data_IF_794099883369
#
_entry.id   IF_794099883369
#
_cell.length_a   1.000
_cell.length_b   1.000
_cell.length_c   1.000
_cell.angle_alpha   90.00
_cell.angle_beta   90.00
_cell.angle_gamma   90.00
#
_symmetry.space_group_name_H-M   'P 1'
#
loop_
_entity.id
_entity.type
_entity.pdbx_description
1 polymer ?
#
# COMPACT_ATOMS: atom_id res chain seq x y z
N UNK A 1 -1.72 -11.21 17.94
CA UNK A 1 -1.36 -11.46 16.54
C UNK A 1 -0.84 -13.08 16.51
N UNK A 2 -1.04 -13.78 15.75
CA UNK A 2 -0.55 -15.09 16.00
C UNK A 2 0.91 -14.86 14.89
N UNK A 3 1.98 -15.24 15.33
CA UNK A 3 3.31 -15.48 14.54
C UNK A 3 3.53 -16.93 13.79
N UNK A 4 3.99 -16.70 12.60
CA UNK A 4 4.16 -17.73 11.60
C UNK A 4 5.41 -18.09 11.85
N UNK A 5 6.02 -19.24 12.00
CA UNK A 5 7.02 -19.63 12.71
C UNK A 5 7.46 -19.93 11.21
N UNK A 6 9.45 -20.06 11.18
CA UNK A 6 9.75 -20.67 9.80
C UNK A 6 10.14 -19.27 8.71
N UNK A 7 10.21 -19.77 7.61
CA UNK A 7 10.95 -19.31 6.48
C UNK A 7 9.62 -19.14 5.16
N UNK A 8 8.81 -18.07 5.01
CA UNK A 8 7.39 -18.41 4.13
C UNK A 8 8.30 -17.16 3.00
N UNK A 9 7.15 -17.15 1.80
CA UNK A 9 7.42 -15.87 0.75
C UNK A 9 5.99 -16.29 0.50
N UNK A 10 5.27 -15.19 -0.11
CA UNK A 10 3.99 -14.66 -0.84
C UNK A 10 3.62 -15.71 -1.61
N UNK A 11 2.77 -16.44 -2.24
CA UNK A 11 1.94 -16.97 -2.93
C UNK A 11 1.26 -16.13 -4.40
N UNK A 12 1.84 -14.93 -4.40
CA UNK A 12 1.61 -14.21 -5.11
C UNK A 12 2.32 -14.33 -6.78
N UNK A 13 1.28 -14.37 -7.66
CA UNK A 13 1.77 -14.57 -9.16
C UNK A 13 1.29 -13.26 -9.94
N UNK A 14 2.34 -12.82 -11.16
CA UNK A 14 1.98 -11.94 -12.21
C UNK A 14 2.75 -10.99 -11.93
N UNK A 15 2.01 -9.56 -12.42
CA UNK A 15 2.32 -8.17 -12.58
C UNK A 15 1.95 -7.55 -11.06
N UNK A 16 2.54 -6.69 -10.34
CA UNK A 16 1.60 -5.95 -9.62
C UNK A 16 1.98 -4.50 -9.60
N UNK A 17 1.04 -3.43 -9.00
CA UNK A 17 1.52 -2.15 -8.79
C UNK A 17 1.85 -1.99 -7.07
N UNK A 18 3.18 -1.40 -6.95
CA UNK A 18 3.30 -1.40 -5.49
C UNK A 18 3.10 0.51 -5.50
N UNK A 19 2.17 0.94 -3.96
CA UNK A 19 2.21 2.60 -4.32
C UNK A 19 2.19 2.52 -2.87
N UNK A 20 3.57 3.25 -2.46
CA UNK A 20 3.47 3.96 -1.51
C UNK A 20 3.16 5.32 -1.28
N UNK A 21 1.80 5.48 -0.33
CA UNK A 21 1.31 6.83 0.04
C UNK A 21 1.58 7.16 1.61
N UNK A 22 1.80 8.62 1.57
CA UNK A 22 1.50 8.99 3.09
C UNK A 22 1.10 10.68 3.32
N UNK A 23 1.52 10.50 4.52
CA UNK A 23 1.05 12.03 4.94
C UNK A 23 2.63 12.54 5.54
N UNK A 24 2.78 14.01 6.36
CA UNK A 24 3.78 14.06 7.21
C UNK A 24 3.16 15.30 8.25
N UNK A 25 3.01 15.56 9.60
CA UNK A 25 2.74 16.09 10.07
C UNK A 25 3.91 17.48 10.15
N UNK A 26 4.04 18.43 9.65
CA UNK A 26 5.23 19.53 10.03
C UNK A 26 4.65 20.53 10.69
N UNK A 27 3.23 20.74 11.25
CA UNK A 27 2.96 21.55 12.48
C UNK A 27 1.85 20.78 13.57
N UNK A 28 2.30 19.87 14.21
CA UNK A 28 1.37 19.24 15.17
C UNK A 28 -0.07 20.46 15.91
N UNK A 29 0.53 21.48 16.39
CA UNK A 29 -0.16 21.89 17.14
C UNK A 29 -1.62 22.70 15.85
N UNK A 30 -1.60 22.41 14.83
CA UNK A 30 -2.41 22.41 13.80
C UNK A 30 -3.57 21.31 13.32
N UNK A 31 -4.01 20.78 14.69
CA UNK A 31 -5.07 20.24 14.60
C UNK A 31 -6.18 19.50 13.29
N UNK A 32 -6.69 21.23 13.16
CA UNK A 32 -7.86 21.18 12.51
C UNK A 32 -7.32 20.90 10.91
N UNK A 33 -6.04 20.94 10.55
CA UNK A 33 -5.64 21.12 9.58
C UNK A 33 -5.02 19.43 8.79
N UNK A 34 -4.43 18.66 10.30
CA UNK A 34 -3.82 17.79 9.85
C UNK A 34 -5.10 16.40 10.36
N UNK A 35 -6.06 16.18 11.22
CA UNK A 35 -6.98 15.42 11.19
C UNK A 35 -7.91 14.96 10.37
N UNK A 36 -8.10 15.88 9.48
CA UNK A 36 -9.17 15.33 8.17
C UNK A 36 -8.36 14.37 7.19
N UNK A 37 -7.00 15.16 7.18
CA UNK A 37 -6.33 13.99 6.21
C UNK A 37 -6.07 12.66 6.64
N UNK A 38 -5.22 12.72 7.91
CA UNK A 38 -5.41 11.33 8.32
C UNK A 38 -6.77 10.66 8.07
N UNK A 39 -7.95 11.05 8.93
CA UNK A 39 -9.08 10.76 8.44
C UNK A 39 -9.39 10.40 6.89
N UNK A 40 -9.04 10.46 5.92
CA UNK A 40 -9.41 10.26 4.85
C UNK A 40 -9.29 8.95 3.85
N UNK A 41 -7.61 8.31 4.59
CA UNK A 41 -6.96 7.25 3.92
C UNK A 41 -8.57 6.01 4.07
N UNK A 42 -8.80 6.01 5.83
CA UNK A 42 -9.47 4.92 5.80
C UNK A 42 -10.85 4.74 5.22
N UNK A 43 -11.46 5.75 4.48
CA UNK A 43 -12.56 5.22 4.13
C UNK A 43 -12.33 5.45 2.81
N UNK A 44 -11.21 5.89 1.83
CA UNK A 44 -11.07 5.57 0.94
C UNK A 44 -10.51 3.66 0.47
N UNK A 45 -9.64 3.38 1.78
CA UNK A 45 -9.50 1.79 1.59
C UNK A 45 -10.64 1.19 2.03
N UNK A 46 -11.51 1.24 2.22
CA UNK A 46 -13.21 0.77 3.02
C UNK A 46 -13.74 0.86 1.36
N UNK A 47 -13.97 1.70 0.65
CA UNK A 47 -14.84 1.90 -0.61
C UNK A 47 -14.03 1.44 -1.75
N UNK A 48 -12.26 0.97 -1.67
CA UNK A 48 -11.50 -0.03 -2.71
C UNK A 48 -11.82 -1.32 -2.03
N UNK A 49 -11.80 -1.94 -0.56
CA UNK A 49 -11.92 -3.19 -0.56
C UNK A 49 -13.47 -3.62 -0.49
N UNK A 50 -14.50 -2.69 -0.54
CA UNK A 50 -15.76 -3.31 -0.91
C UNK A 50 -16.10 -2.86 -2.34
N UNK A 51 -15.27 -3.03 -3.67
CA UNK A 51 -15.23 -3.31 -4.90
C UNK A 51 -14.34 -4.14 -5.47
N UNK A 52 -14.64 -5.16 -6.13
CA UNK A 52 -13.80 -6.50 -6.39
C UNK A 52 -12.88 -5.71 -7.67
N UNK A 53 -13.46 -5.13 -8.40
CA UNK A 53 -13.65 -4.40 -9.94
C UNK A 53 -12.25 -3.53 -9.78
N UNK A 54 -12.12 -2.56 -8.30
CA UNK A 54 -11.62 -1.80 -8.20
C UNK A 54 -9.93 -1.64 -8.30
N UNK A 55 -9.31 -3.11 -8.84
CA UNK A 55 -7.99 -3.38 -8.81
C UNK A 55 -6.89 -3.11 -7.73
N UNK A 56 -7.66 -2.71 -6.75
CA UNK A 56 -6.76 -2.60 -5.21
C UNK A 56 -6.87 -4.22 -4.59
N UNK A 57 -5.84 -4.80 -4.14
CA UNK A 57 -5.39 -6.25 -3.45
C UNK A 57 -5.08 -5.72 -1.91
N UNK A 58 -4.91 -4.87 -1.49
CA UNK A 58 -4.42 -4.71 -0.27
C UNK A 58 -2.94 -3.66 0.28
N UNK A 59 -3.70 -3.49 1.45
CA UNK A 59 -2.58 -2.27 2.45
C UNK A 59 -1.98 -2.88 3.30
N UNK A 60 -1.20 -2.18 3.85
CA UNK A 60 -0.42 -2.11 5.25
C UNK A 60 0.04 -0.62 5.54
N UNK A 61 -0.10 -0.10 6.90
CA UNK A 61 -0.02 0.69 7.71
C UNK A 61 1.27 0.71 8.24
N UNK A 62 2.19 1.99 7.72
CA UNK A 62 3.44 1.77 8.51
C UNK A 62 3.78 3.09 8.81
N UNK A 63 4.32 3.27 10.09
CA UNK A 63 5.14 4.14 10.73
C UNK A 63 5.93 4.73 10.71
N UNK A 64 6.62 5.48 10.10
CA UNK A 64 7.88 6.38 9.88
C UNK A 64 8.16 7.17 10.95
N UNK A 65 8.48 6.76 12.12
CA UNK A 65 8.43 8.07 13.35
C UNK A 65 7.22 8.90 13.78
N UNK A 66 6.96 10.01 14.36
CA UNK A 66 6.25 10.59 15.00
C UNK A 66 5.50 11.30 14.27
N UNK A 67 5.99 11.92 13.14
CA UNK A 67 5.65 12.61 12.15
C UNK A 67 4.59 12.14 10.98
N UNK A 68 5.16 11.09 10.65
CA UNK A 68 5.56 10.46 9.29
C UNK A 68 4.18 9.08 9.21
N UNK A 69 3.28 8.58 8.50
CA UNK A 69 2.47 7.72 8.32
C UNK A 69 2.47 7.54 6.89
N UNK A 70 2.92 6.16 6.37
CA UNK A 70 3.41 5.99 5.40
C UNK A 70 2.24 4.32 5.08
N UNK A 71 1.93 4.26 3.69
CA UNK A 71 0.80 3.53 3.61
C UNK A 71 0.93 2.24 2.47
N UNK A 72 1.75 1.16 2.59
CA UNK A 72 2.06 0.35 1.68
C UNK A 72 0.90 0.13 0.80
N UNK A 73 0.52 -0.05 0.08
CA UNK A 73 -0.74 -0.35 -0.98
C UNK A 73 0.03 -1.76 -2.44
N UNK A 74 -1.32 -2.44 -2.66
CA UNK A 74 -0.96 -3.80 -3.71
C UNK A 74 -2.06 -3.10 -4.49
N UNK A 75 -2.28 -2.75 -6.01
CA UNK A 75 -2.57 -2.98 -7.19
C UNK A 75 -1.95 -3.94 -8.16
N UNK A 76 -3.50 -4.73 -8.75
CA UNK A 76 -3.20 -5.38 -10.00
C UNK A 76 -2.68 -4.94 -11.38
N UNK A 77 -2.67 -3.14 -11.16
CA UNK A 77 -2.46 -2.93 -12.64
C UNK A 77 -2.38 -1.23 -12.02
N UNK A 78 -1.62 -0.51 -13.03
CA UNK A 78 -1.43 0.85 -13.10
C UNK A 78 -2.77 1.61 -13.49
N UNK A 79 -3.71 1.13 -14.65
CA UNK A 79 -4.55 1.85 -14.57
C UNK A 79 -5.31 1.95 -14.41
N UNK A 80 -6.16 0.92 -13.01
CA UNK A 80 -7.15 0.46 -12.35
C UNK A 80 -6.16 1.46 -11.09
N UNK A 81 -5.58 1.76 -10.81
CA UNK A 81 -4.60 2.51 -9.61
C UNK A 81 -4.81 3.95 -10.21
N UNK A 82 -4.54 4.31 -11.20
CA UNK A 82 -4.99 5.45 -12.27
C UNK A 82 -6.27 6.08 -12.57
N UNK A 83 -7.59 5.07 -12.79
CA UNK A 83 -8.69 5.24 -13.29
C UNK A 83 -9.05 5.69 -11.79
N UNK A 84 -9.08 5.07 -10.04
CA UNK A 84 -9.35 5.34 -9.35
C UNK A 84 -9.05 6.71 -9.07
N UNK A 85 -7.66 7.15 -8.41
CA UNK A 85 -7.21 8.57 -8.97
C UNK A 85 -7.65 9.53 -9.67
N UNK A 86 -8.33 9.48 -10.68
CA UNK A 86 -9.16 10.35 -11.40
C UNK A 86 -10.92 10.40 -11.08
N UNK A 87 -11.08 9.45 -10.57
CA UNK A 87 -12.45 9.33 -10.82
C UNK A 87 -12.94 10.41 -9.70
N UNK A 88 -14.14 10.94 -10.01
CA UNK A 88 -14.74 12.38 -9.51
C UNK A 88 -16.06 11.88 -8.54
N UNK A 89 -16.10 10.38 -8.75
CA UNK A 89 -17.68 9.74 -7.68
C UNK A 89 -17.09 9.04 -6.98
N UNK A 90 -15.56 9.25 -6.53
CA UNK A 90 -15.10 8.03 -5.54
C UNK A 90 -14.41 9.25 -4.24
N UNK A 91 -14.20 8.37 -2.82
CA UNK A 91 -13.55 8.93 -1.92
C UNK A 91 -12.43 9.98 -2.20
N UNK A 92 -11.55 9.55 -3.32
CA UNK A 92 -10.61 10.33 -3.86
C UNK A 92 -10.37 11.67 -3.68
N UNK A 93 -11.87 12.10 -4.84
CA UNK A 93 -11.78 13.67 -5.38
C UNK A 93 -11.87 14.77 -4.27
N UNK A 94 -13.14 14.43 -3.17
CA UNK A 94 -13.64 15.01 -2.52
C UNK A 94 -12.85 15.19 -0.77
N UNK A 95 -11.74 14.12 -0.79
CA UNK A 95 -10.33 14.09 -0.14
C UNK A 95 -9.55 15.07 -0.80
N UNK A 96 -8.76 15.03 -1.89
CA UNK A 96 -7.95 15.95 -2.31
C UNK A 96 -8.22 17.20 -2.54
N UNK A 97 -10.01 17.99 -2.87
CA UNK A 97 -10.48 18.74 -2.74
C UNK A 97 -10.27 19.71 -1.13
N UNK A 98 -10.82 19.02 -0.32
CA UNK A 98 -11.08 19.56 0.94
C UNK A 98 -9.07 19.66 1.68
N UNK A 99 -8.11 18.58 0.97
CA UNK A 99 -6.73 18.58 1.30
C UNK A 99 -6.17 20.20 0.88
N UNK A 100 -6.75 20.15 -0.50
CA UNK A 100 -6.21 21.83 -1.04
C UNK A 100 -7.10 22.97 -0.66
N UNK A 101 -8.44 23.21 -0.14
CA UNK A 101 -8.84 24.19 0.96
C UNK A 101 -8.36 24.11 1.84
N UNK A 102 -7.73 23.10 2.76
CA UNK A 102 -7.65 23.46 4.29
C UNK A 102 -5.66 23.78 4.03
N UNK A 103 -4.89 23.25 3.81
CA UNK A 103 -3.72 23.14 3.63
C UNK A 103 -2.93 23.41 2.21
N UNK A 104 -3.26 23.02 0.97
CA UNK A 104 -3.46 23.67 0.05
C UNK A 104 -1.68 23.29 -0.44
N UNK A 105 -0.55 24.79 -0.24
CA UNK A 105 0.62 24.41 -0.38
C UNK A 105 1.19 25.48 0.62
N UNK A 106 0.60 25.57 1.83
CA UNK A 106 1.40 26.46 2.95
C UNK A 106 2.18 25.92 4.26
N UNK A 107 2.73 24.52 3.91
CA UNK A 107 3.48 24.04 4.61
C UNK A 107 2.80 23.10 6.06
N UNK A 108 1.79 22.68 6.29
CA UNK A 108 1.25 22.97 7.49
C UNK A 108 1.48 20.90 7.06
N UNK A 109 0.95 20.51 6.43
CA UNK A 109 0.80 18.88 6.05
C UNK A 109 1.60 18.89 4.64
N UNK A 110 2.09 17.61 5.12
CA UNK A 110 3.12 17.22 3.48
C UNK A 110 2.60 16.20 3.44
N UNK A 111 2.06 15.59 1.91
CA UNK A 111 1.52 14.36 1.33
C UNK A 111 2.92 14.13 0.39
N UNK A 112 2.67 12.62 0.28
CA UNK A 112 3.76 12.39 -0.89
C UNK A 112 2.82 10.92 -1.25
N UNK A 113 3.72 10.46 -2.77
CA UNK A 113 3.04 8.67 -3.27
C UNK A 113 4.87 8.61 -3.98
N UNK A 114 4.43 7.31 -3.65
CA UNK A 114 5.53 6.92 -4.69
C UNK A 114 4.77 5.75 -5.55
N UNK A 115 4.85 5.52 -6.92
CA UNK A 115 4.74 4.19 -7.62
C UNK A 115 5.66 3.68 -8.39
N UNK A 116 5.58 2.44 -8.14
CA UNK A 116 6.40 0.85 -8.91
C UNK A 116 5.18 0.22 -9.56
N UNK A 117 5.51 0.07 -10.74
CA UNK A 117 5.06 -0.85 -11.60
C UNK A 117 5.84 -1.81 -11.69
N UNK A 118 5.66 -3.24 -11.19
CA UNK A 118 6.34 -4.49 -11.45
C UNK A 118 6.06 -5.40 -12.47
N UNK A 119 6.79 -5.96 -12.97
CA UNK A 119 6.40 -7.37 -13.94
C UNK A 119 7.08 -8.37 -13.19
N UNK A 120 5.74 -9.02 -13.69
CA UNK A 120 6.06 -10.79 -13.61
C UNK A 120 7.44 -10.94 -13.18
N UNK A 121 7.84 -11.68 -11.90
CA UNK A 121 9.44 -12.04 -11.93
C UNK A 121 10.30 -10.68 -11.93
N UNK A 122 9.90 -10.21 -11.38
CA UNK A 122 10.51 -8.85 -11.16
C UNK A 122 10.67 -8.22 -9.37
N UNK A 123 9.93 -8.80 -8.46
CA UNK A 123 10.19 -8.98 -7.18
C UNK A 123 10.20 -10.48 -6.69
N UNK A 124 10.77 -10.30 -4.97
CA UNK A 124 10.53 -11.19 -4.21
C UNK A 124 10.08 -10.99 -3.19
N UNK A 125 9.51 -12.09 -2.41
CA UNK A 125 9.07 -11.37 -0.94
C UNK A 125 9.62 -12.24 0.44
N UNK A 126 10.36 -12.66 1.24
CA UNK A 126 10.54 -13.31 1.99
C UNK A 126 10.08 -12.97 3.40
N UNK A 127 9.42 -13.58 4.26
CA UNK A 127 8.68 -13.18 5.47
C UNK A 127 9.37 -14.56 6.58
N UNK A 128 9.78 -13.57 7.99
CA UNK A 128 10.67 -15.19 8.74
C UNK A 128 10.47 -14.98 10.32
N UNK A 129 9.43 -16.12 10.88
CA UNK A 129 8.82 -15.80 12.02
C UNK A 129 8.23 -14.59 12.42
N UNK A 130 6.94 -13.97 11.75
CA UNK A 130 6.68 -12.98 11.71
C UNK A 130 5.23 -12.98 11.44
N UNK A 131 4.05 -12.35 11.79
CA UNK A 131 2.92 -12.22 11.47
C UNK A 131 2.76 -12.25 9.71
N UNK A 132 1.56 -12.63 9.21
CA UNK A 132 0.86 -12.66 8.08
C UNK A 132 0.90 -10.85 7.75
N UNK A 133 1.75 -10.64 6.83
CA UNK A 133 2.04 -9.18 6.49
C UNK A 133 2.28 -8.81 4.90
N UNK A 134 2.04 -7.64 4.37
CA UNK A 134 2.84 -6.91 2.82
C UNK A 134 1.84 -7.83 1.83
N UNK A 135 2.58 -8.45 0.82
CA UNK A 135 2.36 -9.40 -0.36
C UNK A 135 1.78 -10.77 -0.14
N UNK A 136 1.91 -11.21 1.40
CA UNK A 136 1.77 -12.24 1.94
C UNK A 136 0.60 -12.31 2.49
N UNK A 137 0.25 -11.30 2.52
CA UNK A 137 -1.54 -11.32 3.06
C UNK A 137 -2.75 -10.99 2.16
N UNK A 138 -2.01 -10.76 0.86
CA UNK A 138 -2.71 -10.43 -0.04
C UNK A 138 -3.11 -11.62 -0.90
N UNK A 139 -1.76 -12.53 -1.08
CA UNK A 139 -1.78 -14.08 -1.86
C UNK A 139 -1.41 -15.36 -0.50
N UNK A 140 -1.82 -14.57 0.33
CA UNK A 140 -1.41 -16.13 1.26
C UNK A 140 0.37 -16.43 1.19
N UNK A 141 0.60 -17.38 2.00
CA UNK A 141 1.88 -17.67 2.37
C UNK A 141 2.65 -18.69 2.02
N UNK A 142 3.46 -19.21 1.29
CA UNK A 142 4.31 -20.85 0.98
C UNK A 142 5.86 -20.71 1.64
N UNK A 143 5.95 -21.66 1.35
CA UNK A 143 7.46 -21.72 2.41
C UNK A 143 7.98 -21.41 1.43
N UNK A 144 9.24 -20.58 1.59
CA UNK A 144 10.23 -20.61 0.93
C UNK A 144 11.81 -21.16 1.59
N UNK A 145 11.46 -22.24 1.05
CA UNK A 145 12.69 -23.58 0.84
C UNK A 145 12.55 -24.68 -0.26
N UNK A 146 13.69 -25.26 -0.62
CA UNK A 146 13.49 -26.34 -1.68
C UNK A 146 14.18 -25.30 -3.17
N UNK A 147 13.03 -25.19 -3.73
CA UNK A 147 13.05 -24.13 -5.25
C UNK A 147 12.87 -23.19 -4.81
N UNK A 148 12.57 -22.84 -3.76
CA UNK A 148 12.46 -21.06 -2.98
C UNK A 148 13.34 -20.69 -2.52
N UNK A 149 14.71 -21.69 -1.89
CA UNK A 149 15.54 -21.39 -0.91
C UNK A 149 16.05 -20.08 -1.22
N UNK A 150 16.95 -19.53 -2.45
CA UNK A 150 17.27 -18.66 -2.94
C UNK A 150 16.04 -17.44 -3.27
N UNK A 151 16.91 -15.84 -3.08
CA UNK A 151 15.79 -14.89 -3.70
C UNK A 151 16.27 -14.84 -5.35
N UNK A 152 17.14 -15.46 -5.98
CA UNK A 152 16.98 -15.31 -7.31
C UNK A 152 16.44 -16.12 -7.77
N UNK A 153 16.06 -17.32 -7.02
CA UNK A 153 15.22 -18.69 -7.68
C UNK A 153 13.27 -18.27 -7.20
N UNK A 154 13.42 -17.28 -5.74
CA UNK A 154 11.82 -16.48 -5.92
C UNK A 154 11.06 -15.90 -6.99
N UNK A 155 12.54 -15.07 -7.61
CA UNK A 155 12.30 -14.11 -8.78
C UNK A 155 11.63 -14.75 -9.89
N UNK A 156 12.19 -16.13 -10.03
CA UNK A 156 11.44 -16.85 -11.26
C UNK A 156 10.14 -17.36 -11.10
N UNK A 157 10.06 -17.93 -9.40
CA UNK A 157 8.48 -17.89 -9.32
C UNK A 157 7.57 -16.95 -9.59
N UNK A 158 7.70 -15.79 -9.55
CA UNK A 158 6.96 -14.27 -9.46
C UNK A 158 5.98 -14.99 -11.00
N UNK A 159 6.82 -15.43 -11.95
CA UNK A 159 6.16 -15.41 -13.10
C UNK A 159 5.20 -16.02 -13.74
N UNK A 160 4.96 -17.79 -13.63
CA UNK A 160 4.08 -18.31 -13.50
C UNK A 160 2.90 -18.90 -12.43
#
# INVERSE_FOLDING_TARGET
MNIIAGRKTAAFRGPLVVFVIGMRINHFHKIAKWLPVLKAMPLMLEELAKDPDSGYLGSENMIAGLRQVCLLQYWRDFDSLEAYARSRDREHWPSWVDFNKRVGSDGTVGIFHETYAVDAGRYETIYGNMPVWGLGKVAGLTDATGQRNEARSRMKTSVK
#
